data_IF_770424545783
#
_entry.id   IF_770424545783
#
_cell.length_a   1.000
_cell.length_b   1.000
_cell.length_c   1.000
_cell.angle_alpha   90.00
_cell.angle_beta   90.00
_cell.angle_gamma   90.00
#
_symmetry.space_group_name_H-M   'P 1'
#
loop_
_entity.id
_entity.type
_entity.pdbx_description
1 polymer ?
#
# COMPACT_ATOMS: atom_id res chain seq x y z
N UNK A 1 70.09 17.07 -67.97
CA UNK A 1 68.93 17.60 -68.34
C UNK A 1 68.53 18.98 -67.12
N UNK A 2 68.74 19.47 -66.55
CA UNK A 2 68.87 21.40 -67.00
C UNK A 2 67.67 21.71 -67.67
N UNK A 3 67.21 23.11 -67.08
CA UNK A 3 65.91 23.65 -67.09
C UNK A 3 64.92 23.39 -65.95
N UNK A 4 64.95 23.98 -64.80
CA UNK A 4 64.74 26.07 -64.18
C UNK A 4 63.73 26.69 -65.17
N UNK A 5 63.15 27.20 -64.07
CA UNK A 5 62.53 28.91 -64.07
C UNK A 5 60.59 28.80 -64.51
N UNK A 6 59.87 29.68 -63.69
CA UNK A 6 60.23 30.88 -62.97
C UNK A 6 58.49 31.24 -62.59
N UNK A 7 58.32 32.01 -61.42
CA UNK A 7 57.20 33.05 -61.33
C UNK A 7 56.12 33.06 -62.59
N UNK A 8 54.51 33.28 -61.36
CA UNK A 8 54.28 34.53 -60.69
C UNK A 8 53.75 34.38 -59.92
N UNK A 9 53.40 35.56 -58.94
CA UNK A 9 52.24 35.83 -57.74
C UNK A 9 51.01 36.09 -58.56
N UNK A 10 49.95 36.21 -57.63
CA UNK A 10 49.46 37.21 -56.93
C UNK A 10 47.94 36.69 -56.31
N UNK A 11 48.05 37.35 -54.62
CA UNK A 11 47.32 38.35 -54.03
C UNK A 11 46.34 38.37 -54.12
N UNK A 12 45.17 38.18 -53.22
CA UNK A 12 45.17 38.46 -52.04
C UNK A 12 43.39 37.97 -51.40
N UNK A 13 42.80 37.88 -50.02
CA UNK A 13 42.02 38.14 -49.37
C UNK A 13 41.17 37.39 -48.19
N UNK A 14 42.34 37.09 -46.68
CA UNK A 14 41.40 37.12 -45.50
C UNK A 14 41.06 38.33 -44.79
N UNK A 15 39.89 38.14 -44.59
CA UNK A 15 40.25 37.80 -42.39
C UNK A 15 38.25 37.18 -42.15
N UNK A 16 38.97 36.48 -41.32
CA UNK A 16 37.31 36.05 -40.51
C UNK A 16 37.06 34.84 -39.60
N UNK A 17 37.80 34.75 -38.05
CA UNK A 17 37.84 34.07 -36.98
C UNK A 17 36.67 33.53 -37.00
N UNK A 18 36.93 32.08 -36.90
CA UNK A 18 35.31 31.23 -36.46
C UNK A 18 35.78 30.11 -35.53
N UNK A 19 36.48 30.27 -34.32
CA UNK A 19 36.76 29.32 -33.55
C UNK A 19 35.44 29.18 -32.40
N UNK A 20 34.42 28.09 -32.75
CA UNK A 20 33.74 27.26 -31.59
C UNK A 20 33.61 26.09 -31.58
N UNK A 21 34.28 25.23 -31.02
CA UNK A 21 33.44 24.31 -30.30
C UNK A 21 32.29 24.31 -30.21
N UNK A 22 31.79 22.54 -31.04
CA UNK A 22 31.22 21.66 -30.55
C UNK A 22 31.62 20.23 -30.49
N UNK A 23 31.66 19.62 -29.15
CA UNK A 23 32.14 18.18 -28.90
C UNK A 23 31.19 17.81 -28.58
N UNK A 24 31.13 16.56 -29.22
CA UNK A 24 29.77 15.29 -28.75
C UNK A 24 28.17 15.45 -28.00
N UNK A 25 27.87 15.03 -29.27
CA UNK A 25 26.39 14.65 -29.35
C UNK A 25 26.47 13.33 -29.90
N UNK A 26 26.56 12.70 -28.74
CA UNK A 26 26.78 10.79 -28.75
C UNK A 26 25.39 10.60 -28.29
N UNK A 27 24.20 9.82 -29.63
CA UNK A 27 23.63 8.71 -29.73
C UNK A 27 23.43 8.52 -28.24
N UNK A 28 22.18 9.43 -27.42
CA UNK A 28 21.35 8.52 -26.03
C UNK A 28 20.27 7.62 -27.33
N UNK A 29 20.37 6.14 -27.58
CA UNK A 29 19.86 5.48 -27.75
C UNK A 29 18.35 5.63 -27.40
N UNK A 30 17.16 5.71 -27.48
CA UNK A 30 15.87 5.47 -26.40
C UNK A 30 16.35 3.96 -25.87
N UNK A 31 16.11 4.18 -24.23
CA UNK A 31 15.95 3.18 -24.03
C UNK A 31 15.33 1.86 -24.32
N UNK A 32 15.25 0.77 -24.53
CA UNK A 32 14.26 -0.31 -25.33
C UNK A 32 12.71 0.28 -24.86
N UNK A 33 12.19 0.72 -25.86
CA UNK A 33 10.89 0.89 -25.75
C UNK A 33 9.95 -0.43 -25.00
N UNK A 34 9.12 -0.19 -24.60
CA UNK A 34 9.06 -1.66 -23.72
C UNK A 34 7.33 -1.40 -24.83
N UNK A 35 7.11 -2.68 -25.13
CA UNK A 35 5.91 -2.68 -26.08
C UNK A 35 4.88 -1.89 -25.27
N UNK A 36 3.88 -1.03 -26.44
CA UNK A 36 2.64 -0.14 -25.90
C UNK A 36 1.81 -1.28 -25.93
N UNK A 37 0.75 -1.13 -24.63
CA UNK A 37 -0.44 -2.03 -24.91
C UNK A 37 -1.32 -1.08 -24.63
N UNK A 38 -2.70 -1.29 -25.28
CA UNK A 38 -3.82 -0.57 -25.16
C UNK A 38 -4.60 -1.25 -24.50
N UNK A 39 -5.35 -0.72 -22.90
CA UNK A 39 -5.65 -1.89 -21.87
C UNK A 39 -7.09 -0.88 -21.53
N UNK A 40 -7.96 -1.43 -20.90
CA UNK A 40 -8.97 -1.08 -20.77
C UNK A 40 -8.77 -0.49 -19.54
N UNK A 41 -8.96 0.65 -18.75
CA UNK A 41 -8.34 1.15 -17.83
C UNK A 41 -9.64 0.91 -16.03
N UNK A 42 -9.32 -0.27 -15.27
CA UNK A 42 -10.37 0.13 -14.22
C UNK A 42 -9.80 1.23 -13.13
N UNK A 43 -10.33 1.78 -12.90
CA UNK A 43 -10.48 2.69 -11.47
C UNK A 43 -10.82 2.30 -10.42
N UNK A 44 -9.69 2.22 -9.25
CA UNK A 44 -10.03 1.61 -8.18
C UNK A 44 -10.20 2.89 -7.00
N UNK A 45 -11.25 2.34 -6.23
CA UNK A 45 -11.48 3.12 -4.82
C UNK A 45 -10.88 2.51 -3.51
N UNK A 46 -10.15 3.49 -2.59
CA UNK A 46 -9.54 3.60 -1.61
C UNK A 46 -8.97 1.97 -1.42
N UNK A 47 -8.03 1.83 -2.88
CA UNK A 47 -7.31 0.58 -2.79
C UNK A 47 -6.33 0.11 -4.41
N UNK A 48 -5.14 -0.65 -3.55
CA UNK A 48 -4.09 -0.29 -5.17
C UNK A 48 -3.86 -1.92 -4.74
N UNK A 49 -4.34 -2.41 -5.82
CA UNK A 49 -3.79 -3.66 -6.14
C UNK A 49 -2.45 -4.27 -6.82
N UNK A 50 -1.65 -4.94 -5.54
CA UNK A 50 -0.06 -4.93 -6.15
C UNK A 50 0.21 -6.00 -7.17
N UNK A 51 0.89 -5.56 -7.79
CA UNK A 51 1.79 -7.21 -8.65
C UNK A 51 2.01 -8.71 -7.73
N UNK A 52 1.75 -9.73 -8.65
CA UNK A 52 1.55 -10.98 -7.85
C UNK A 52 0.88 -11.65 -6.79
N UNK A 53 -0.03 -10.76 -6.86
CA UNK A 53 -0.97 -10.80 -5.53
C UNK A 53 -2.63 -11.08 -6.07
N UNK A 54 -3.14 -11.81 -5.33
CA UNK A 54 -4.88 -12.15 -5.69
C UNK A 54 -5.67 -11.42 -5.17
N UNK A 55 -6.47 -10.34 -5.74
CA UNK A 55 -7.40 -9.58 -4.71
C UNK A 55 -8.58 -9.81 -4.75
N UNK A 56 -9.88 -9.88 -3.89
CA UNK A 56 -11.34 -9.62 -4.20
C UNK A 56 -11.83 -8.24 -4.00
N UNK A 57 -12.46 -7.87 -4.95
CA UNK A 57 -12.49 -6.68 -5.81
C UNK A 57 -14.14 -6.75 -5.79
N UNK A 58 -14.93 -5.41 -5.92
CA UNK A 58 -16.10 -5.30 -5.69
C UNK A 58 -16.44 -3.83 -6.76
N UNK A 59 -17.31 -4.31 -7.60
CA UNK A 59 -17.72 -3.10 -9.38
C UNK A 59 -19.34 -3.11 -8.93
N UNK A 60 -19.61 -1.95 -8.88
CA UNK A 60 -21.33 -1.46 -8.82
C UNK A 60 -21.73 -0.05 -10.14
N UNK A 61 -20.58 0.39 -9.99
CA UNK A 61 -20.60 1.43 -11.37
C UNK A 61 -21.06 1.16 -12.67
N UNK A 62 -21.70 1.66 -13.46
CA UNK A 62 -22.24 1.19 -14.45
C UNK A 62 -21.16 1.32 -15.23
N UNK A 63 -20.03 1.92 -15.26
CA UNK A 63 -18.77 2.28 -16.71
C UNK A 63 -17.81 0.85 -15.74
N UNK A 64 -17.63 0.98 -14.82
CA UNK A 64 -16.93 -0.41 -14.69
C UNK A 64 -17.60 -1.98 -14.71
N UNK A 65 -18.65 -1.81 -14.31
CA UNK A 65 -19.34 -2.81 -15.11
C UNK A 65 -19.55 -3.45 -16.85
N UNK A 66 -19.35 -2.62 -17.71
CA UNK A 66 -19.65 -2.21 -18.71
C UNK A 66 -18.11 -2.79 -19.11
N UNK A 67 -17.24 -2.32 -18.90
CA UNK A 67 -15.66 -2.62 -18.84
C UNK A 67 -15.56 -4.37 -18.32
N UNK A 68 -15.92 -4.34 -17.30
CA UNK A 68 -15.94 -5.69 -16.76
C UNK A 68 -16.40 -7.03 -17.80
N UNK A 69 -17.18 -6.26 -18.45
CA UNK A 69 -18.16 -7.55 -19.51
C UNK A 69 -17.56 -7.77 -20.67
N UNK A 70 -17.32 -6.12 -21.08
CA UNK A 70 -16.45 -6.32 -22.66
C UNK A 70 -15.00 -7.36 -22.32
N UNK A 71 -14.27 -6.42 -21.06
CA UNK A 71 -13.02 -7.62 -20.47
C UNK A 71 -12.87 -9.20 -20.81
N UNK A 72 -14.39 -9.82 -19.99
CA UNK A 72 -14.21 -11.18 -19.53
C UNK A 72 -14.91 -11.75 -20.82
N UNK A 73 -15.22 -11.02 -21.85
CA UNK A 73 -15.48 -11.85 -23.07
C UNK A 73 -13.80 -12.04 -24.08
N UNK A 74 -12.81 -11.34 -23.51
CA UNK A 74 -11.61 -11.09 -24.27
C UNK A 74 -10.54 -11.63 -23.49
N UNK A 75 -8.98 -11.16 -23.53
CA UNK A 75 -8.12 -11.72 -22.55
C UNK A 75 -8.12 -11.72 -21.19
N UNK A 76 -9.02 -10.70 -20.62
CA UNK A 76 -9.44 -10.84 -19.24
C UNK A 76 -7.92 -9.91 -18.60
N UNK A 77 -7.50 -9.22 -19.58
CA UNK A 77 -6.67 -7.85 -18.78
C UNK A 77 -7.01 -6.25 -18.63
N UNK A 78 -6.83 -6.34 -17.56
CA UNK A 78 -7.13 -4.91 -17.25
C UNK A 78 -5.77 -3.99 -16.85
N UNK A 79 -6.13 -3.10 -16.90
CA UNK A 79 -4.98 -1.64 -16.24
C UNK A 79 -6.05 -1.16 -15.13
N UNK A 80 -5.40 -1.41 -13.83
CA UNK A 80 -6.05 -1.30 -12.74
C UNK A 80 -5.04 0.13 -11.99
N UNK A 81 -5.67 0.96 -11.92
CA UNK A 81 -5.13 2.32 -11.28
C UNK A 81 -5.97 2.99 -9.76
N UNK A 82 -5.36 3.67 -9.53
CA UNK A 82 -5.75 4.21 -7.94
C UNK A 82 -7.03 5.64 -8.06
N UNK A 83 -8.09 5.68 -8.38
CA UNK A 83 -8.82 7.26 -8.08
C UNK A 83 -8.14 8.44 -7.69
N UNK A 84 -8.29 9.54 -7.46
CA UNK A 84 -7.66 10.39 -7.04
C UNK A 84 -8.45 11.01 -5.47
N UNK A 85 -9.93 10.91 -6.28
CA UNK A 85 -10.32 11.45 -5.27
C UNK A 85 -11.82 9.87 -5.04
N UNK A 86 -11.86 9.15 -4.26
CA UNK A 86 -12.45 8.03 -3.76
C UNK A 86 -13.95 8.12 -3.97
N UNK A 87 -14.21 9.61 -3.53
CA UNK A 87 -15.80 9.90 -3.15
C UNK A 87 -16.58 10.12 -5.02
N UNK A 88 -15.73 10.40 -5.63
CA UNK A 88 -15.92 10.75 -7.05
C UNK A 88 -16.76 9.72 -7.79
N UNK A 89 -17.98 9.49 -8.18
CA UNK A 89 -18.80 9.11 -9.08
C UNK A 89 -17.86 9.30 -10.66
N UNK A 90 -17.40 8.09 -11.56
CA UNK A 90 -17.22 8.27 -12.88
C UNK A 90 -15.70 8.82 -13.25
N UNK A 91 -14.65 8.38 -12.69
CA UNK A 91 -13.44 8.99 -13.01
C UNK A 91 -13.25 9.03 -14.42
N UNK A 92 -13.06 10.48 -15.08
CA UNK A 92 -11.94 10.45 -15.99
C UNK A 92 -10.77 10.71 -16.35
N UNK A 93 -9.75 11.01 -17.25
CA UNK A 93 -8.16 10.83 -17.47
C UNK A 93 -7.67 11.89 -16.22
N UNK A 94 -7.99 12.81 -15.32
CA UNK A 94 -7.53 13.40 -14.64
C UNK A 94 -7.30 12.76 -13.05
N UNK A 95 -8.83 12.20 -12.86
CA UNK A 95 -9.23 12.18 -11.36
C UNK A 95 -8.46 10.76 -11.52
N UNK A 96 -7.52 10.09 -11.96
CA UNK A 96 -6.73 9.02 -11.64
C UNK A 96 -4.76 9.15 -11.79
N UNK A 97 -4.53 8.49 -10.94
CA UNK A 97 -3.23 8.04 -10.90
C UNK A 97 -2.69 7.28 -12.33
N UNK A 98 -1.41 8.04 -12.66
CA UNK A 98 -0.53 7.34 -13.76
C UNK A 98 0.16 6.02 -13.51
N UNK A 99 0.47 5.89 -12.41
CA UNK A 99 0.88 4.12 -12.30
C UNK A 99 0.14 3.37 -11.22
N UNK A 100 0.08 2.57 -12.23
CA UNK A 100 -0.84 0.92 -11.70
C UNK A 100 -0.40 -0.13 -11.60
N UNK A 101 -1.50 -0.94 -11.62
CA UNK A 101 -0.69 -2.14 -12.04
C UNK A 101 -1.65 -3.42 -13.55
N UNK A 102 -1.03 -3.44 -14.33
CA UNK A 102 -1.69 -4.85 -15.32
C UNK A 102 -2.06 -5.80 -14.38
N UNK A 103 -3.26 -6.20 -14.43
CA UNK A 103 -4.37 -7.28 -13.83
C UNK A 103 -4.89 -8.20 -14.42
N UNK A 104 -4.77 -9.57 -14.57
CA UNK A 104 -5.81 -10.50 -15.04
C UNK A 104 -6.98 -10.87 -14.27
N UNK A 105 -8.36 -10.73 -14.61
CA UNK A 105 -9.81 -10.79 -14.07
C UNK A 105 -9.56 -12.74 -13.86
N UNK A 106 -9.61 -13.32 -13.14
CA UNK A 106 -10.02 -14.79 -12.76
C UNK A 106 -11.39 -15.37 -12.85
N UNK A 107 -12.10 -14.72 -11.98
CA UNK A 107 -13.07 -15.30 -11.87
C UNK A 107 -14.47 -13.36 -11.52
N UNK A 108 -15.07 -13.87 -11.82
CA UNK A 108 -16.36 -12.55 -11.86
C UNK A 108 -17.95 -13.27 -11.50
N UNK A 109 -18.90 -12.77 -10.28
CA UNK A 109 -19.76 -13.44 -9.79
C UNK A 109 -20.64 -12.35 -9.50
N UNK A 110 -21.80 -12.19 -10.38
CA UNK A 110 -23.12 -11.45 -9.78
C UNK A 110 -23.67 -11.43 -8.52
N UNK A 111 -23.76 -10.73 -7.89
CA UNK A 111 -24.99 -10.58 -6.35
C UNK A 111 -26.14 -10.05 -6.75
N UNK A 112 -27.29 -10.37 -6.55
CA UNK A 112 -28.40 -9.85 -6.29
C UNK A 112 -29.02 -8.86 -6.22
N UNK A 113 -27.90 -7.88 -5.20
CA UNK A 113 -27.92 -6.82 -5.24
C UNK A 113 -27.44 -5.92 -6.43
N UNK A 114 -27.32 -6.40 -7.00
CA UNK A 114 -26.75 -5.53 -8.70
C UNK A 114 -24.87 -5.91 -8.72
N UNK A 115 -24.47 -5.82 -7.67
CA UNK A 115 -23.09 -5.61 -6.94
C UNK A 115 -22.07 -7.33 -8.06
N UNK A 116 -20.89 -6.98 -8.64
CA UNK A 116 -20.03 -7.73 -9.02
C UNK A 116 -18.90 -7.57 -8.44
N UNK A 117 -18.73 -9.45 -8.32
CA UNK A 117 -17.90 -9.74 -7.06
C UNK A 117 -16.50 -10.06 -8.45
N UNK A 118 -14.90 -9.52 -8.22
CA UNK A 118 -13.93 -9.98 -8.96
C UNK A 118 -13.13 -10.76 -7.98
N UNK A 119 -12.30 -11.79 -8.40
CA UNK A 119 -10.52 -11.87 -8.02
C UNK A 119 -9.92 -11.55 -8.99
N UNK A 120 -9.36 -11.04 -8.68
CA UNK A 120 -8.14 -10.41 -10.08
C UNK A 120 -6.80 -10.48 -9.12
N UNK A 121 -5.92 -11.23 -10.28
CA UNK A 121 -4.73 -11.39 -10.55
C UNK A 121 -3.89 -10.26 -10.78
N UNK A 122 -2.68 -9.41 -9.97
CA UNK A 122 -1.59 -8.20 -10.62
C UNK A 122 -0.73 -9.18 -11.39
N UNK A 123 -0.76 -8.63 -12.09
CA UNK A 123 0.49 -9.21 -12.55
C UNK A 123 1.79 -8.63 -12.83
N UNK A 124 2.08 -7.28 -13.39
CA UNK A 124 3.27 -6.53 -13.02
C UNK A 124 2.68 -4.93 -13.21
N UNK A 125 3.54 -3.92 -12.90
CA UNK A 125 3.63 -2.66 -12.90
C UNK A 125 3.53 -2.10 -14.12
N UNK A 126 2.89 -1.02 -14.42
CA UNK A 126 2.70 -0.11 -15.65
C UNK A 126 2.63 1.22 -15.11
N UNK A 127 2.75 1.89 -16.27
CA UNK A 127 2.10 3.33 -16.61
C UNK A 127 1.65 3.78 -17.36
N UNK A 128 0.65 4.44 -17.30
CA UNK A 128 -0.28 5.32 -18.11
C UNK A 128 0.57 6.29 -18.86
N UNK A 129 0.51 6.20 -20.38
CA UNK A 129 1.27 7.26 -21.28
C UNK A 129 0.26 8.15 -21.46
N UNK A 130 -0.80 7.84 -22.30
CA UNK A 130 -1.55 8.88 -22.50
C UNK A 130 -3.50 7.88 -22.83
N UNK A 131 -4.72 8.39 -22.75
CA UNK A 131 -5.79 7.63 -22.88
C UNK A 131 -6.37 8.06 -24.11
N UNK A 132 -6.36 7.11 -24.36
CA UNK A 132 -7.09 6.84 -26.20
C UNK A 132 -8.40 6.71 -26.41
N UNK A 133 -9.60 6.54 -24.93
CA UNK A 133 -10.80 6.61 -25.17
C UNK A 133 -11.01 6.84 -23.72
N UNK A 134 -12.32 7.66 -23.92
CA UNK A 134 -12.84 7.83 -22.38
C UNK A 134 -14.56 7.33 -22.13
N UNK A 135 -15.16 6.84 -23.53
CA UNK A 135 -16.17 6.27 -23.35
C UNK A 135 -16.85 5.12 -23.81
N UNK A 136 -16.74 3.87 -23.56
CA UNK A 136 -17.75 3.51 -22.49
C UNK A 136 -17.38 3.89 -21.21
N UNK A 137 -15.93 3.78 -21.03
CA UNK A 137 -14.91 3.51 -20.06
C UNK A 137 -13.76 4.04 -20.98
N UNK A 138 -12.72 4.54 -19.85
CA UNK A 138 -11.57 4.60 -19.83
C UNK A 138 -10.54 3.28 -20.66
N UNK A 139 -10.15 3.88 -21.40
CA UNK A 139 -8.88 2.99 -22.31
C UNK A 139 -7.53 3.84 -22.05
N UNK A 140 -6.26 3.40 -22.05
CA UNK A 140 -4.88 4.14 -21.99
C UNK A 140 -4.47 2.97 -22.86
N UNK A 141 -3.17 3.56 -23.87
CA UNK A 141 -1.79 3.07 -23.83
C UNK A 141 -0.88 3.64 -22.75
N UNK A 142 -0.60 2.18 -21.96
CA UNK A 142 0.36 1.55 -20.78
C UNK A 142 1.71 1.20 -21.63
N UNK A 143 2.47 1.55 -20.72
CA UNK A 143 3.99 0.39 -20.54
C UNK A 143 4.08 -0.29 -19.20
N UNK A 144 4.96 -1.26 -19.79
CA UNK A 144 5.51 -1.72 -18.38
C UNK A 144 6.41 -1.41 -18.05
N UNK A 145 6.28 -0.94 -16.54
CA UNK A 145 7.09 -0.45 -15.60
C UNK A 145 7.61 -1.53 -14.79
N UNK A 146 8.38 -2.68 -15.21
CA UNK A 146 9.24 -3.62 -13.92
C UNK A 146 10.33 -2.90 -12.92
N UNK A 147 9.99 -3.74 -12.03
CA UNK A 147 10.90 -3.46 -10.90
C UNK A 147 12.58 -3.73 -11.17
N UNK A 148 13.03 -2.54 -10.61
CA UNK A 148 14.83 -3.10 -10.72
C UNK A 148 15.10 -3.76 -9.23
N UNK A 149 15.26 -5.30 -9.88
CA UNK A 149 15.55 -6.07 -8.41
C UNK A 149 17.28 -6.53 -8.13
N UNK A 150 17.69 -5.54 -7.41
CA UNK A 150 19.18 -6.17 -7.10
C UNK A 150 19.43 -6.82 -6.07
N UNK A 151 20.23 -8.08 -6.17
CA UNK A 151 20.83 -8.88 -5.38
C UNK A 151 21.68 -8.42 -4.57
N UNK A 152 21.50 -7.54 -3.51
CA UNK A 152 22.72 -6.77 -2.68
C UNK A 152 22.65 -7.69 -1.46
N UNK A 153 24.14 -7.60 -0.74
CA UNK A 153 23.62 -7.96 0.89
C UNK A 153 22.65 -6.68 1.40
N UNK A 154 22.38 -6.10 1.29
CA UNK A 154 21.53 -4.90 1.58
C UNK A 154 20.06 -5.39 1.75
N UNK A 155 19.70 -5.65 0.01
CA UNK A 155 18.35 -6.52 -0.08
C UNK A 155 18.50 -7.81 0.67
N UNK A 156 19.25 -8.58 0.98
CA UNK A 156 19.22 -10.00 1.67
C UNK A 156 18.71 -9.43 3.39
N UNK A 157 19.65 -8.40 3.65
CA UNK A 157 19.52 -8.23 4.87
C UNK A 157 17.83 -7.84 5.08
N UNK A 158 17.52 -6.34 4.35
CA UNK A 158 16.11 -6.00 4.79
C UNK A 158 15.22 -7.03 4.35
N UNK A 159 15.44 -8.31 3.18
CA UNK A 159 14.67 -9.22 3.47
C UNK A 159 13.88 -9.80 4.49
N UNK A 160 15.16 -10.45 5.47
CA UNK A 160 15.27 -11.35 6.54
C UNK A 160 14.71 -9.98 7.67
N UNK A 161 15.05 -8.54 7.67
CA UNK A 161 14.17 -7.99 8.62
C UNK A 161 12.92 -8.09 8.37
N UNK A 162 12.32 -7.94 7.30
CA UNK A 162 10.75 -8.00 6.89
C UNK A 162 10.25 -8.96 7.01
N UNK A 163 10.80 -10.68 6.89
CA UNK A 163 10.18 -11.65 7.63
C UNK A 163 9.98 -11.65 9.07
N UNK A 164 11.19 -11.00 9.56
CA UNK A 164 11.25 -10.83 11.27
C UNK A 164 10.12 -9.87 12.11
N UNK A 165 10.13 -8.72 11.33
CA UNK A 165 8.56 -7.88 11.83
C UNK A 165 7.10 -8.66 11.39
N UNK A 166 7.24 -9.32 10.27
CA UNK A 166 6.07 -9.68 9.81
C UNK A 166 6.13 -11.11 10.32
N UNK A 167 6.46 -11.57 11.15
CA UNK A 167 6.29 -12.86 12.16
C UNK A 167 6.15 -11.89 13.16
N UNK A 168 6.38 -11.15 13.50
CA UNK A 168 5.60 -10.24 15.38
C UNK A 168 4.24 -9.85 14.94
N UNK A 169 4.40 -9.05 13.51
CA UNK A 169 2.76 -8.56 13.59
C UNK A 169 1.61 -9.82 13.57
N UNK A 170 2.16 -11.21 12.66
CA UNK A 170 1.25 -12.06 12.34
C UNK A 170 0.49 -12.39 14.33
N UNK A 171 2.06 -12.58 15.11
CA UNK A 171 1.83 -12.91 16.45
C UNK A 171 0.96 -11.88 17.07
N UNK A 172 0.92 -10.91 16.67
CA UNK A 172 0.02 -9.26 17.26
C UNK A 172 -1.43 -9.50 16.45
N UNK A 173 -1.50 -10.13 15.66
CA UNK A 173 -2.89 -10.01 14.78
C UNK A 173 -3.70 -11.12 14.69
N UNK A 174 -4.60 -11.48 15.96
CA UNK A 174 -5.21 -12.96 16.45
C UNK A 174 -6.03 -13.38 14.87
N UNK A 175 -6.27 -12.51 13.44
CA UNK A 175 -7.04 -13.11 12.40
C UNK A 175 -6.01 -13.50 11.22
N UNK A 176 -4.94 -12.71 11.26
CA UNK A 176 -3.84 -14.01 10.27
C UNK A 176 -3.02 -14.98 10.76
N UNK A 177 -3.19 -16.17 9.78
CA UNK A 177 -3.14 -17.38 10.26
C UNK A 177 -1.40 -17.30 10.36
N UNK A 178 -0.82 -18.29 11.14
CA UNK A 178 0.45 -18.62 11.06
C UNK A 178 1.12 -19.07 9.75
N UNK A 179 0.20 -19.50 9.15
CA UNK A 179 0.59 -20.23 7.48
C UNK A 179 0.70 -19.52 6.73
N UNK A 180 0.61 -18.26 7.00
CA UNK A 180 1.07 -17.30 6.46
C UNK A 180 2.64 -16.71 6.33
N UNK A 181 2.86 -16.58 7.91
CA UNK A 181 4.56 -16.69 7.55
C UNK A 181 5.73 -17.54 7.35
N UNK A 182 5.02 -18.92 7.51
CA UNK A 182 5.43 -20.41 6.61
C UNK A 182 5.42 -20.08 5.16
N UNK A 183 4.55 -19.38 4.34
CA UNK A 183 4.12 -19.10 3.22
C UNK A 183 5.33 -17.97 2.85
N UNK A 184 5.13 -17.23 4.11
CA UNK A 184 6.50 -15.73 3.59
C UNK A 184 7.71 -16.29 3.42
N UNK A 185 8.34 -17.19 4.37
CA UNK A 185 9.45 -17.79 4.53
C UNK A 185 10.36 -18.94 3.39
N UNK A 186 8.89 -18.81 2.40
CA UNK A 186 9.84 -19.96 1.47
C UNK A 186 9.77 -19.08 0.05
N UNK A 187 9.59 -17.73 0.07
CA UNK A 187 9.21 -16.69 -0.82
C UNK A 187 10.90 -16.33 -1.35
N UNK A 188 11.24 -16.99 -2.49
CA UNK A 188 13.08 -16.70 -2.85
C UNK A 188 12.83 -14.96 -3.22
N UNK A 189 11.59 -14.70 -4.27
CA UNK A 189 12.03 -13.31 -4.90
C UNK A 189 11.41 -12.45 -3.80
N UNK A 190 12.31 -11.21 -3.76
CA UNK A 190 12.06 -10.66 -2.14
C UNK A 190 10.75 -8.88 -2.65
N UNK A 191 11.29 -9.23 -3.99
CA UNK A 191 9.33 -8.52 -4.71
C UNK A 191 8.21 -9.20 -4.23
N UNK A 192 8.03 -10.24 -4.41
CA UNK A 192 6.69 -10.92 -3.88
C UNK A 192 6.57 -11.07 -2.67
N UNK A 193 7.35 -11.12 -1.82
CA UNK A 193 7.74 -10.57 -0.21
C UNK A 193 6.90 -9.58 0.01
N UNK A 194 7.65 -8.46 -0.59
CA UNK A 194 7.42 -7.04 -0.43
C UNK A 194 5.37 -7.45 -0.60
N UNK A 195 4.88 -7.47 -2.00
CA UNK A 195 4.03 -7.46 -2.27
C UNK A 195 2.95 -8.24 -1.17
N UNK A 196 2.69 -9.32 -1.24
CA UNK A 196 2.63 -10.61 -0.78
C UNK A 196 2.16 -10.18 1.19
N UNK A 197 3.54 -8.90 1.76
CA UNK A 197 3.35 -8.92 3.12
C UNK A 197 2.48 -7.09 3.04
N UNK A 198 2.74 -6.40 2.19
CA UNK A 198 1.81 -5.47 1.93
C UNK A 198 0.65 -5.55 1.71
N UNK A 199 0.05 -6.62 1.60
CA UNK A 199 -1.49 -6.91 1.06
C UNK A 199 -2.05 -7.19 2.19
N UNK A 200 -1.30 -7.71 2.77
CA UNK A 200 -1.93 -8.03 4.45
C UNK A 200 -1.90 -7.26 5.25
N UNK A 201 -0.97 -6.58 5.17
CA UNK A 201 -0.90 -4.78 5.84
C UNK A 201 -2.16 -3.93 6.16
N UNK A 202 -2.19 -3.37 6.99
CA UNK A 202 -2.94 -2.19 7.11
C UNK A 202 -2.97 -0.98 6.43
N UNK A 203 -2.98 -0.33 5.35
CA UNK A 203 -2.40 0.97 4.93
C UNK A 203 -3.64 1.45 3.88
N UNK A 204 -3.28 2.90 4.82
CA UNK A 204 -4.11 3.68 3.55
C UNK A 204 -3.51 3.65 2.12
N UNK A 205 -4.56 4.05 1.23
CA UNK A 205 -4.26 3.96 0.10
C UNK A 205 -3.01 4.78 -0.97
N UNK A 206 -2.93 6.14 0.11
CA UNK A 206 -1.90 7.18 -0.17
C UNK A 206 -0.13 6.24 -0.31
N UNK A 207 0.06 5.37 0.98
CA UNK A 207 0.45 5.03 1.67
C UNK A 207 1.02 3.52 0.62
N UNK A 208 -0.08 2.92 0.27
CA UNK A 208 -0.28 1.35 -0.82
C UNK A 208 0.32 2.13 -2.20
N UNK A 209 -0.09 3.24 -2.53
CA UNK A 209 0.35 3.65 -4.04
C UNK A 209 1.37 4.23 -3.93
N UNK A 210 2.41 5.14 -3.25
CA UNK A 210 3.89 5.38 -2.81
C UNK A 210 4.64 3.92 -2.48
N UNK A 211 4.40 3.14 -2.33
CA UNK A 211 4.88 1.40 -2.28
C UNK A 211 4.66 0.97 -3.78
N UNK A 212 3.92 1.34 -4.32
CA UNK A 212 3.60 0.78 -5.77
C UNK A 212 5.14 1.52 -6.76
N UNK A 213 5.07 3.03 -6.36
CA UNK A 213 5.50 4.02 -7.31
C UNK A 213 7.40 3.95 -6.97
N UNK A 214 7.27 3.11 -6.10
CA UNK A 214 9.11 2.56 -5.68
C UNK A 214 9.44 2.08 -6.92
N UNK A 215 10.77 2.20 -7.53
CA UNK A 215 11.02 1.43 -8.54
C UNK A 215 11.94 0.69 -8.51
N UNK A 216 12.41 0.65 -7.18
CA UNK A 216 13.40 -0.35 -6.87
C UNK A 216 12.97 -1.48 -5.45
N UNK A 217 13.05 -2.41 -5.95
CA UNK A 217 12.74 -3.41 -4.60
C UNK A 217 13.55 -3.18 -3.29
N UNK A 218 14.59 -2.84 -3.41
CA UNK A 218 15.47 -2.32 -2.30
C UNK A 218 14.72 -1.14 -1.22
N UNK A 219 14.24 -0.04 -2.53
CA UNK A 219 13.57 1.01 -1.65
C UNK A 219 12.40 1.07 -1.34
N UNK A 220 11.32 -0.47 -1.65
CA UNK A 220 10.36 -1.17 -1.14
C UNK A 220 10.41 -1.78 0.22
N UNK A 221 11.02 -2.41 0.37
CA UNK A 221 11.94 -3.03 1.33
C UNK A 221 11.63 -2.21 2.42
N UNK A 222 12.83 -1.05 2.27
CA UNK A 222 12.90 0.00 3.18
C UNK A 222 11.52 0.41 3.82
N UNK A 223 11.31 1.07 2.36
CA UNK A 223 9.68 1.22 2.87
C UNK A 223 8.76 0.40 3.87
N UNK A 224 8.45 -0.63 3.33
CA UNK A 224 7.39 -1.78 3.86
C UNK A 224 8.07 -2.00 5.10
N UNK A 225 9.45 -1.94 5.23
CA UNK A 225 9.71 -2.16 6.96
C UNK A 225 9.39 -1.06 7.84
N UNK A 226 9.41 -0.11 7.26
CA UNK A 226 9.66 0.97 8.40
C UNK A 226 7.61 1.08 8.76
N UNK A 227 6.87 1.19 7.73
CA UNK A 227 5.12 0.47 7.61
C UNK A 227 5.00 -0.87 8.94
N UNK A 228 5.36 -1.53 8.84
CA UNK A 228 5.37 -3.09 9.50
C UNK A 228 6.19 -2.49 11.30
N UNK A 229 6.76 -1.38 11.06
CA UNK A 229 7.36 -1.09 12.18
C UNK A 229 6.54 -0.40 12.92
N UNK A 230 6.31 0.90 12.28
CA UNK A 230 4.91 1.88 12.76
C UNK A 230 3.82 0.89 13.29
N UNK A 231 3.08 0.40 12.56
CA UNK A 231 2.18 -0.81 12.62
C UNK A 231 2.19 -1.36 14.33
N UNK A 232 3.52 -2.10 14.17
CA UNK A 232 3.45 -2.66 15.10
C UNK A 232 3.43 -2.00 16.73
N UNK A 233 4.07 -0.92 16.57
CA UNK A 233 4.04 0.23 17.38
C UNK A 233 2.32 0.44 18.20
N UNK A 234 1.93 0.89 17.27
CA UNK A 234 0.43 1.03 17.50
C UNK A 234 -0.12 -0.01 18.01
N UNK A 235 -0.15 -1.13 17.70
CA UNK A 235 -0.49 -2.42 18.10
C UNK A 235 -0.18 -2.42 19.66
N UNK A 236 1.18 -2.83 19.82
CA UNK A 236 1.88 -3.11 21.28
C UNK A 236 1.27 -2.19 22.16
N UNK A 237 1.10 -1.06 21.81
CA UNK A 237 0.85 0.55 22.93
C UNK A 237 -0.66 0.15 23.08
N UNK A 238 -1.86 -0.14 21.90
CA UNK A 238 -3.27 -0.55 22.07
C UNK A 238 -3.34 -1.65 23.05
N UNK A 239 -2.50 -2.79 22.90
CA UNK A 239 -2.36 -4.05 23.96
C UNK A 239 -2.06 -3.42 25.56
N UNK A 240 -1.10 -2.46 25.17
CA UNK A 240 -0.89 -1.66 26.82
C UNK A 240 -1.96 -1.51 27.65
N UNK A 241 -2.10 -0.21 26.58
CA UNK A 241 -3.49 0.39 27.15
C UNK A 241 -4.27 -0.80 27.80
N UNK A 242 -4.96 -1.34 26.72
CA UNK A 242 -5.88 -2.78 27.63
C UNK A 242 -5.55 -3.24 28.41
N UNK A 243 -4.02 -3.61 28.70
CA UNK A 243 -3.93 -4.12 29.86
C UNK A 243 -3.68 -3.12 31.00
N UNK A 244 -3.56 -2.39 31.03
CA UNK A 244 -3.63 -1.12 31.67
C UNK A 244 -4.80 -0.76 32.50
N UNK A 245 -6.25 -0.80 32.09
CA UNK A 245 -7.73 -0.89 31.92
C UNK A 245 -8.42 -1.91 32.68
N UNK A 246 -7.83 -3.14 32.23
CA UNK A 246 -7.97 -4.32 33.15
C UNK A 246 -7.48 -4.92 34.08
N UNK A 247 -6.63 -4.41 34.39
CA UNK A 247 -6.25 -4.11 35.93
C UNK A 247 -6.74 -3.06 36.88
N UNK A 248 -6.81 -1.58 36.45
CA UNK A 248 -7.97 -0.86 37.18
C UNK A 248 -9.11 -1.33 37.43
N UNK A 249 -10.04 -1.80 36.28
CA UNK A 249 -10.86 -2.97 36.54
C UNK A 249 -11.55 -3.68 37.49
N UNK A 250 -10.51 -4.59 37.49
CA UNK A 250 -9.95 -5.48 38.47
C UNK A 250 -9.82 -5.20 39.60
N UNK A 251 -8.64 -4.20 39.65
CA UNK A 251 -9.09 -3.92 41.21
C UNK A 251 -10.13 -3.05 41.85
N UNK A 252 -10.96 -2.28 41.08
CA UNK A 252 -12.03 -1.36 41.42
C UNK A 252 -13.15 -2.58 41.72
N UNK A 253 -13.26 -3.89 41.18
CA UNK A 253 -13.80 -4.97 41.20
C UNK A 253 -13.81 -5.35 42.73
N UNK A 254 -12.42 -6.16 42.67
CA UNK A 254 -12.22 -6.13 43.54
C UNK A 254 -12.26 -5.16 45.40
N UNK A 255 -12.28 -4.31 45.07
CA UNK A 255 -12.40 -3.26 46.32
C UNK A 255 -13.75 -3.14 46.23
N UNK A 256 -14.59 -3.04 45.45
CA UNK A 256 -16.11 -3.34 45.82
C UNK A 256 -16.67 -4.49 46.22
N UNK A 257 -16.29 -5.89 45.93
CA UNK A 257 -16.41 -6.74 46.72
C UNK A 257 -16.60 -6.92 47.98
N UNK A 258 -15.32 -6.24 48.38
CA UNK A 258 -14.36 -6.23 49.88
C UNK A 258 -15.24 -5.64 50.76
N UNK A 259 -15.36 -4.28 50.06
CA UNK A 259 -16.64 -3.44 50.67
C UNK A 259 -17.99 -4.02 51.42
N UNK A 260 -18.41 -4.93 50.17
CA UNK A 260 -19.45 -5.53 50.46
C UNK A 260 -19.39 -6.29 51.47
N UNK A 261 -18.43 -7.53 51.22
CA UNK A 261 -18.25 -8.46 52.63
C UNK A 261 -18.34 -7.55 53.65
N UNK A 262 -17.51 -6.86 54.27
CA UNK A 262 -17.31 -5.90 55.49
C UNK A 262 -18.58 -5.77 55.64
N UNK A 263 -19.55 -4.97 54.91
CA UNK A 263 -20.83 -4.28 55.12
C UNK A 263 -21.96 -5.24 55.63
N UNK A 264 -21.53 -6.70 55.25
CA UNK A 264 -22.17 -8.27 55.43
C UNK A 264 -21.77 -8.67 56.59
N UNK A 265 -20.70 -8.75 56.75
CA UNK A 265 -19.56 -9.42 58.25
C UNK A 265 -20.73 -8.09 59.37
N UNK A 266 -20.54 -6.93 59.05
CA UNK A 266 -20.50 -5.96 60.24
C UNK A 266 -21.98 -6.09 60.69
N UNK A 267 -22.88 -6.56 59.38
CA UNK A 267 -24.67 -6.81 60.00
C UNK A 267 -24.80 -8.20 60.33
N UNK A 268 -23.91 -9.19 60.31
CA UNK A 268 -23.88 -10.62 60.75
C UNK A 268 -23.50 -10.38 62.33
N UNK A 269 -22.30 -9.59 63.00
CA UNK A 269 -21.64 -9.67 63.89
C UNK A 269 -22.56 -8.28 64.82
N UNK A 270 -23.73 -7.65 64.43
CA UNK A 270 -24.49 -7.02 65.36
C UNK A 270 -24.18 -5.68 65.31
N UNK A 271 -22.83 -5.44 65.08
CA UNK A 271 -22.50 -4.43 65.25
C UNK A 271 -22.80 -2.64 64.75
N UNK A 272 -23.94 -2.77 63.60
CA UNK A 272 -24.84 -2.03 63.11
C UNK A 272 -25.86 -1.47 63.98
N UNK A 273 -25.89 -2.15 64.81
CA UNK A 273 -27.53 -1.46 66.02
C UNK A 273 -26.73 -0.81 66.90
N UNK A 274 -25.87 -0.68 67.41
CA UNK A 274 -25.25 -0.14 69.08
C UNK A 274 -24.91 1.51 68.64
N UNK A 275 -24.02 1.28 67.59
CA UNK A 275 -23.58 3.33 66.98
C UNK A 275 -24.91 4.10 66.18
N UNK A 276 -25.58 2.82 65.70
CA UNK A 276 -26.36 3.85 65.28
C UNK A 276 -27.93 3.82 65.96
N UNK A 277 -27.98 3.93 67.29
CA UNK A 277 -28.39 3.81 68.25
C UNK A 277 -28.39 5.10 68.52
N UNK A 278 -26.63 5.19 69.07
CA UNK A 278 -26.15 6.19 69.85
C UNK A 278 -26.12 8.02 68.97
N UNK A 279 -26.67 7.61 68.03
CA UNK A 279 -26.01 8.53 67.22
C UNK A 279 -27.40 8.77 66.66
N UNK A 280 -28.61 8.11 66.94
CA UNK A 280 -30.35 8.72 67.08
C UNK A 280 -30.28 9.24 68.24
N UNK A 281 -29.70 8.45 69.59
CA UNK A 281 -30.01 9.24 70.89
C UNK A 281 -29.39 10.63 71.34
N UNK A 282 -28.12 11.10 70.30
CA UNK A 282 -27.43 12.13 70.47
C UNK A 282 -28.29 13.15 69.89
N UNK A 283 -28.70 12.92 68.57
CA UNK A 283 -29.47 14.19 67.64
C UNK A 283 -30.98 13.90 68.61
N UNK A 284 -31.62 13.15 69.00
CA UNK A 284 -32.83 13.42 70.03
C UNK A 284 -32.88 14.22 71.25
N UNK A 285 -31.29 14.32 71.31
CA UNK A 285 -31.23 15.37 72.70
C UNK A 285 -30.83 16.89 72.40
N UNK A 286 -30.72 16.85 70.73
CA UNK A 286 -30.42 18.38 70.03
C UNK A 286 -31.57 19.46 70.21
N UNK A 287 -32.75 18.19 69.82
CA UNK A 287 -33.86 19.04 69.92
C UNK A 287 -34.70 19.53 71.18
#
# INVERSE_FOLDING_TARGET
>A
MIELERDTQQINDDPGEGTQEQQSEQDQEPAQDGEDLILPVLPLRGTVVFPLTIVPLAAAQARSLRLIDDVMSGDRTVAMVLQSDAEQEGAGPDDVLRIGTIATIHQMMRVPDGTVRLAVQGVERMQIIDFVQEEPYLKARVQRRPEEAEDTVETQALTRNTLELFQRLVALVPHLPDELVTAALNIDDPRLLVYTVASHLRMEPDSRQELLELDSVKAKLKSLNALIAKELEVLELGRKIQSDVQEELGKNQREYYLREQLKAIQKELGEGSETDTEVAELRTKID
#
